data_IF_648631310669
#
_entry.id   IF_648631310669
#
_cell.length_a   1.000
_cell.length_b   1.000
_cell.length_c   1.000
_cell.angle_alpha   90.00
_cell.angle_beta   90.00
_cell.angle_gamma   90.00
#
_symmetry.space_group_name_H-M   'P 1'
#
loop_
_entity.id
_entity.type
_entity.pdbx_description
1 polymer ?
#
# COMPACT_ATOMS: atom_id res chain seq x y z
N UNK A 1 -18.77 -15.06 2.53
CA UNK A 1 -18.96 -13.74 1.79
C UNK A 1 -17.77 -14.13 0.87
N UNK A 2 -18.34 -14.18 -0.49
CA UNK A 2 -17.22 -14.12 -1.55
C UNK A 2 -16.48 -12.64 -1.45
N UNK A 3 -15.11 -12.52 -1.23
CA UNK A 3 -14.19 -11.12 -1.35
C UNK A 3 -14.68 -10.66 -2.54
N UNK A 4 -15.36 -9.83 -3.44
CA UNK A 4 -15.00 -9.11 -4.48
C UNK A 4 -13.60 -9.14 -4.59
N UNK A 5 -12.96 -9.16 -5.65
CA UNK A 5 -11.67 -8.57 -5.75
C UNK A 5 -11.65 -7.06 -6.28
N UNK A 6 -10.18 -6.56 -5.32
CA UNK A 6 -10.45 -5.50 -5.39
C UNK A 6 -10.96 -4.26 -6.72
N UNK A 7 -10.00 -5.17 -7.91
CA UNK A 7 -10.51 -4.67 -8.90
C UNK A 7 -11.57 -5.48 -10.00
N UNK A 8 -12.02 -6.05 -9.63
CA UNK A 8 -13.06 -6.62 -10.25
C UNK A 8 -12.61 -7.59 -11.25
N UNK A 9 -12.89 -8.71 -11.30
CA UNK A 9 -12.85 -9.85 -12.51
C UNK A 9 -11.30 -9.98 -13.55
N UNK A 10 -10.43 -8.91 -12.97
CA UNK A 10 -9.26 -9.03 -13.78
C UNK A 10 -8.35 -10.01 -13.93
N UNK A 11 -8.21 -10.45 -12.47
CA UNK A 11 -7.04 -11.26 -12.32
C UNK A 11 -7.91 -13.09 -12.25
N UNK A 12 -6.92 -14.01 -12.77
CA UNK A 12 -7.09 -15.12 -12.55
C UNK A 12 -7.59 -15.81 -10.97
N UNK A 13 -8.99 -16.47 -11.21
CA UNK A 13 -9.41 -16.78 -9.59
C UNK A 13 -8.65 -18.02 -9.36
N UNK A 14 -8.23 -19.08 -10.18
CA UNK A 14 -7.45 -19.72 -9.57
C UNK A 14 -5.72 -18.98 -8.84
N UNK A 15 -5.19 -17.56 -8.98
CA UNK A 15 -4.76 -16.94 -8.82
C UNK A 15 -4.78 -16.74 -7.20
N UNK A 16 -5.85 -15.57 -7.36
CA UNK A 16 -6.51 -15.23 -6.48
C UNK A 16 -6.75 -16.34 -4.87
N UNK A 17 -7.45 -17.54 -5.41
CA UNK A 17 -7.38 -18.84 -4.47
C UNK A 17 -6.29 -18.92 -3.40
N UNK A 18 -4.97 -19.05 -4.03
CA UNK A 18 -3.86 -19.10 -4.26
C UNK A 18 -3.41 -18.18 -3.14
N UNK A 19 -3.12 -16.85 -3.88
CA UNK A 19 -2.69 -16.11 -2.59
C UNK A 19 -4.16 -16.19 -1.63
N UNK A 20 -4.62 -16.26 -1.21
CA UNK A 20 -5.67 -16.51 -0.37
C UNK A 20 -5.37 -17.46 0.75
N UNK A 21 -5.05 -18.62 0.26
CA UNK A 21 -4.80 -19.96 0.62
C UNK A 21 -3.50 -19.83 1.31
N UNK A 22 -2.72 -19.52 0.81
CA UNK A 22 -1.13 -19.20 1.22
C UNK A 22 -1.14 -18.18 2.72
N UNK A 23 -1.95 -16.66 2.52
CA UNK A 23 -1.52 -16.22 3.25
C UNK A 23 -2.64 -16.75 4.63
N UNK A 24 -3.52 -16.97 4.59
CA UNK A 24 -4.68 -18.45 5.28
C UNK A 24 -3.85 -18.96 6.47
N UNK A 25 -2.89 -19.27 5.96
CA UNK A 25 -1.99 -20.71 6.73
C UNK A 25 -1.22 -20.06 7.52
N UNK A 26 -0.62 -18.31 7.59
CA UNK A 26 0.53 -17.60 7.81
C UNK A 26 -0.43 -16.64 8.93
N UNK A 27 -1.64 -16.49 8.67
CA UNK A 27 -2.19 -15.17 9.03
C UNK A 27 -2.19 -15.16 10.89
N UNK A 28 -2.01 -14.05 11.43
CA UNK A 28 -1.77 -14.06 12.70
C UNK A 28 -0.72 -14.11 13.31
N UNK A 29 0.29 -15.50 13.15
CA UNK A 29 1.49 -15.50 13.43
C UNK A 29 2.15 -14.53 13.56
N UNK A 30 2.46 -13.63 13.01
CA UNK A 30 3.56 -12.40 13.03
C UNK A 30 2.96 -10.66 13.71
N UNK A 31 1.64 -11.04 14.34
CA UNK A 31 1.17 -9.73 15.18
C UNK A 31 0.58 -9.75 16.54
N UNK A 32 1.92 -10.57 17.48
CA UNK A 32 1.94 -10.77 18.72
C UNK A 32 1.65 -8.99 19.03
N UNK A 33 0.88 -8.70 20.11
CA UNK A 33 0.60 -7.54 21.03
C UNK A 33 1.77 -6.67 20.81
N UNK A 34 1.67 -5.69 20.12
CA UNK A 34 2.35 -4.55 20.65
C UNK A 34 3.99 -4.59 20.37
N UNK A 35 4.84 -5.63 19.69
CA UNK A 35 5.97 -5.71 19.12
C UNK A 35 6.21 -5.33 17.89
N UNK A 36 7.47 -5.03 17.75
CA UNK A 36 7.69 -4.76 16.47
C UNK A 36 7.60 -6.14 15.42
N UNK A 37 7.64 -5.57 14.17
CA UNK A 37 6.82 -6.82 13.24
C UNK A 37 8.19 -6.88 12.70
N UNK A 38 8.60 -8.68 12.46
CA UNK A 38 9.89 -8.92 11.63
C UNK A 38 9.18 -9.29 11.01
N UNK A 39 9.93 -9.52 9.75
CA UNK A 39 10.10 -10.18 8.07
C UNK A 39 9.82 -11.73 8.36
N UNK A 40 8.26 -12.25 8.39
CA UNK A 40 8.77 -13.75 8.22
C UNK A 40 9.20 -14.33 7.31
N UNK A 41 10.27 -14.87 7.46
CA UNK A 41 11.27 -15.19 6.47
C UNK A 41 11.15 -17.08 5.58
N UNK A 42 10.46 -17.64 6.43
CA UNK A 42 9.36 -19.07 6.13
C UNK A 42 8.68 -18.76 5.05
N UNK A 43 7.76 -17.54 5.48
CA UNK A 43 6.36 -17.29 4.58
C UNK A 43 7.47 -16.38 3.39
N UNK A 44 8.22 -15.64 3.42
CA UNK A 44 8.62 -15.26 2.27
C UNK A 44 9.57 -16.32 1.35
N UNK A 45 10.09 -17.16 1.42
CA UNK A 45 10.39 -18.27 0.79
C UNK A 45 9.50 -19.01 0.45
N UNK A 46 8.51 -19.41 1.13
CA UNK A 46 7.21 -19.60 0.19
C UNK A 46 6.39 -19.18 -0.96
N UNK A 47 6.67 -17.73 -0.17
CA UNK A 47 6.05 -16.85 -1.95
C UNK A 47 6.89 -16.63 -2.78
N UNK A 48 8.35 -16.97 -2.38
CA UNK A 48 9.40 -16.68 -3.64
C UNK A 48 9.16 -18.22 -4.60
N UNK A 49 9.15 -18.73 -3.99
CA UNK A 49 9.18 -20.58 -4.53
C UNK A 49 7.72 -20.56 -5.64
N UNK A 50 6.50 -19.67 -4.97
CA UNK A 50 5.62 -19.89 -5.74
C UNK A 50 5.62 -18.37 -6.95
N UNK A 51 6.69 -17.70 -6.66
CA UNK A 51 6.62 -16.68 -8.15
C UNK A 51 5.70 -15.38 -7.49
N UNK A 52 5.48 -15.31 -6.20
CA UNK A 52 5.06 -14.20 -5.71
C UNK A 52 5.69 -12.80 -5.29
N UNK A 53 6.93 -13.19 -4.61
CA UNK A 53 7.55 -12.10 -4.52
C UNK A 53 7.72 -10.76 -5.32
N UNK A 54 8.29 -11.59 -6.78
CA UNK A 54 8.63 -10.99 -8.16
C UNK A 54 7.21 -11.27 -9.06
N UNK A 55 6.24 -10.88 -8.80
CA UNK A 55 5.19 -10.99 -9.44
C UNK A 55 5.18 -9.68 -10.61
N UNK A 56 5.54 -8.72 -10.66
CA UNK A 56 5.44 -8.03 -11.51
C UNK A 56 6.67 -8.30 -12.75
N UNK A 57 7.95 -8.76 -12.05
CA UNK A 57 9.53 -8.42 -12.07
C UNK A 57 9.11 -9.11 -14.00
N UNK A 58 10.15 -8.95 -14.97
CA UNK A 58 10.45 -9.70 -16.38
C UNK A 58 10.83 -11.02 -15.91
N UNK A 59 10.00 -11.90 -16.55
CA UNK A 59 10.24 -13.50 -16.57
C UNK A 59 12.01 -13.75 -17.01
N UNK A 60 12.49 -12.69 -18.14
CA UNK A 60 13.96 -12.40 -18.17
C UNK A 60 14.75 -11.64 -16.97
N UNK A 61 14.66 -12.24 -16.16
CA UNK A 61 14.67 -12.00 -14.87
C UNK A 61 14.85 -12.36 -13.67
N UNK A 62 13.89 -13.29 -13.65
CA UNK A 62 13.69 -14.33 -12.64
C UNK A 62 12.29 -13.85 -12.36
N UNK A 63 11.48 -12.55 -12.77
CA UNK A 63 10.59 -12.76 -12.07
C UNK A 63 9.05 -13.88 -13.20
N UNK A 64 7.86 -13.04 -12.71
CA UNK A 64 6.86 -14.20 -13.43
C UNK A 64 5.78 -13.21 -14.20
N UNK A 65 5.88 -12.02 -14.36
CA UNK A 65 5.73 -11.14 -15.85
C UNK A 65 3.90 -11.12 -15.78
N UNK A 66 3.55 -10.83 -14.67
CA UNK A 66 2.24 -10.60 -14.48
C UNK A 66 2.12 -9.11 -13.82
N UNK A 67 0.93 -8.54 -13.39
CA UNK A 67 0.82 -6.87 -14.33
C UNK A 67 0.63 -6.44 -12.86
N UNK A 68 0.38 -5.20 -12.22
CA UNK A 68 -0.16 -4.39 -11.22
C UNK A 68 -1.21 -4.71 -10.69
N UNK A 69 -3.00 -5.46 -11.50
CA UNK A 69 -4.05 -5.97 -11.02
C UNK A 69 -3.91 -7.18 -10.09
N UNK A 70 -2.81 -8.08 -10.76
CA UNK A 70 -2.45 -9.25 -9.70
C UNK A 70 -1.57 -9.02 -8.45
N UNK A 71 -0.74 -8.04 -8.50
CA UNK A 71 0.16 -7.26 -7.68
C UNK A 71 -0.63 -6.93 -6.77
N UNK A 72 -1.44 -6.14 -7.12
CA UNK A 72 -2.47 -4.96 -5.96
C UNK A 72 -3.32 -6.14 -5.36
N UNK A 73 -4.34 -7.46 -6.05
CA UNK A 73 -4.56 -8.58 -5.26
C UNK A 73 -3.79 -9.24 -4.27
N UNK A 74 -2.46 -9.12 -4.74
CA UNK A 74 -1.62 -10.02 -3.63
C UNK A 74 -1.51 -9.40 -2.57
N UNK A 75 -1.27 -8.10 -2.19
CA UNK A 75 -1.71 -6.69 -1.17
C UNK A 75 -2.54 -6.59 -0.83
N UNK A 76 -3.52 -6.94 -1.41
CA UNK A 76 -5.01 -6.50 -0.50
C UNK A 76 -5.19 -8.08 0.31
N UNK A 77 -4.93 -9.00 -0.79
CA UNK A 77 -4.84 -10.23 0.44
C UNK A 77 -4.27 -10.74 1.24
N UNK A 78 -3.08 -10.14 1.46
CA UNK A 78 -2.08 -9.76 2.73
C UNK A 78 -2.37 -8.96 3.78
N UNK A 79 -3.04 -8.12 3.16
CA UNK A 79 -4.03 -7.01 4.10
C UNK A 79 -5.07 -8.01 4.85
N UNK A 80 -5.66 -8.49 4.20
CA UNK A 80 -7.06 -9.03 4.73
C UNK A 80 -6.81 -10.86 5.38
N UNK A 81 -5.57 -10.96 5.16
CA UNK A 81 -5.22 -12.04 6.51
C UNK A 81 -3.73 -11.31 7.59
N UNK A 82 -3.92 -9.74 7.77
CA UNK A 82 -3.14 -9.16 8.70
C UNK A 82 -1.73 -9.68 8.41
N UNK A 83 -1.44 -10.42 6.96
CA UNK A 83 0.49 -10.16 7.13
C UNK A 83 0.89 -9.26 6.40
N UNK A 84 2.22 -9.13 7.21
CA UNK A 84 3.14 -7.72 7.25
C UNK A 84 4.24 -8.58 6.33
N UNK A 85 4.76 -8.13 5.27
CA UNK A 85 5.69 -8.53 4.58
C UNK A 85 6.06 -7.16 3.60
N UNK A 86 7.37 -7.14 3.14
CA UNK A 86 7.66 -6.03 2.09
C UNK A 86 7.76 -5.90 0.70
N UNK A 87 6.19 -6.94 0.00
CA UNK A 87 5.73 -7.42 -1.49
C UNK A 87 5.54 -5.92 -2.25
N UNK A 88 4.90 -5.40 -1.67
CA UNK A 88 5.02 -3.92 -2.75
C UNK A 88 6.50 -3.32 -2.77
N UNK A 89 6.93 -2.74 -1.83
CA UNK A 89 8.38 -2.49 -2.23
C UNK A 89 8.93 -3.26 -2.36
N UNK A 90 9.67 -4.67 -2.18
CA UNK A 90 10.46 -5.93 -2.81
C UNK A 90 10.11 -5.43 -4.55
N UNK A 91 8.89 -5.50 -4.98
CA UNK A 91 8.43 -5.81 -6.71
C UNK A 91 8.14 -4.39 -6.91
N UNK A 92 7.09 -3.84 -6.64
CA UNK A 92 6.30 -2.85 -7.24
C UNK A 92 7.19 -1.68 -7.36
N UNK A 93 8.38 -1.37 -6.20
CA UNK A 93 9.01 -0.11 -6.26
C UNK A 93 10.63 -0.74 -6.29
N UNK A 94 11.47 -1.32 -5.56
CA UNK A 94 12.84 -1.47 -5.58
C UNK A 94 12.77 -2.42 -6.83
N UNK A 95 12.14 -3.58 -7.27
CA UNK A 95 12.89 -4.29 -8.40
C UNK A 95 12.00 -3.53 -9.74
N UNK A 96 10.95 -2.99 -9.72
CA UNK A 96 10.70 -2.39 -10.98
C UNK A 96 11.43 -0.89 -11.35
N UNK A 97 12.40 -0.33 -9.92
CA UNK A 97 13.13 0.61 -10.55
C UNK A 97 14.51 -0.20 -10.68
N UNK A 98 15.04 -1.27 -10.65
CA UNK A 98 16.15 -1.36 -10.88
C UNK A 98 16.02 -2.18 -12.30
N UNK A 99 15.07 -2.33 -13.09
CA UNK A 99 14.75 -3.22 -13.66
C UNK A 99 14.44 -1.94 -15.06
N UNK A 100 13.89 -0.76 -14.48
CA UNK A 100 14.23 0.35 -15.45
C UNK A 100 15.17 1.15 -15.21
N UNK A 101 15.92 1.08 -14.59
CA UNK A 101 17.22 1.58 -14.56
C UNK A 101 18.45 0.90 -15.14
N UNK A 102 18.25 -0.63 -16.13
CA UNK A 102 18.90 -1.30 -16.43
C UNK A 102 19.83 -1.94 -15.84
N UNK A 103 19.47 -2.24 -14.24
CA UNK A 103 20.31 -2.66 -13.22
C UNK A 103 19.78 -4.25 -13.24
N UNK A 104 21.15 -4.96 -12.07
CA UNK A 104 20.74 -6.70 -12.18
C UNK A 104 19.75 -7.02 -11.34
N UNK A 105 18.60 -7.39 -10.85
CA UNK A 105 18.13 -8.20 -10.03
C UNK A 105 17.84 -9.58 -9.80
N UNK A 106 18.28 -9.67 -8.37
CA UNK A 106 17.95 -11.16 -7.55
C UNK A 106 17.15 -11.43 -6.64
N UNK A 107 17.26 -12.51 -5.88
CA UNK A 107 16.26 -12.77 -5.27
C UNK A 107 16.24 -12.07 -3.47
N UNK A 108 17.06 -11.01 -3.53
CA UNK A 108 17.31 -10.44 -2.23
C UNK A 108 16.45 -9.59 -1.78
N UNK A 109 15.83 -9.59 -0.91
CA UNK A 109 14.61 -8.62 0.10
C UNK A 109 14.94 -7.15 -0.33
N UNK A 110 14.37 -6.45 -0.57
CA UNK A 110 14.68 -5.37 -0.83
C UNK A 110 13.67 -4.23 -0.56
N UNK A 111 14.12 -3.12 -0.59
CA UNK A 111 13.59 -1.72 -0.21
C UNK A 111 13.88 -0.42 -1.13
N UNK A 112 13.32 0.53 -1.08
CA UNK A 112 13.26 1.52 -1.79
C UNK A 112 13.33 2.90 -0.61
N UNK A 113 15.05 3.84 -0.97
CA UNK A 113 14.88 4.98 -0.27
C UNK A 113 15.10 5.96 -1.14
N UNK A 114 14.40 7.12 -0.47
CA UNK A 114 14.56 8.61 -2.00
C UNK A 114 15.76 9.56 -0.65
N UNK A 115 16.98 9.68 -0.92
CA UNK A 115 17.26 10.12 -0.45
C UNK A 115 17.25 11.59 -0.80
N UNK A 116 16.92 12.91 0.16
CA UNK A 116 16.89 13.67 0.13
C UNK A 116 18.47 14.63 -0.28
N UNK A 117 18.78 16.06 -0.48
CA UNK A 117 19.61 16.47 -0.27
C UNK A 117 20.93 16.49 0.62
N UNK A 118 20.52 16.26 2.13
CA UNK A 118 21.52 15.74 3.20
C UNK A 118 21.88 14.66 3.04
N UNK A 119 21.71 13.69 2.01
CA UNK A 119 21.36 12.17 2.16
C UNK A 119 20.76 11.73 3.11
N UNK A 120 19.61 12.23 3.57
CA UNK A 120 18.93 11.23 4.36
C UNK A 120 17.77 11.09 3.60
N UNK A 121 16.92 9.75 3.76
CA UNK A 121 15.22 8.93 3.98
C UNK A 121 14.91 8.79 5.10
N UNK A 122 13.98 9.59 5.37
CA UNK A 122 12.81 8.87 6.44
C UNK A 122 11.83 8.42 6.33
N UNK A 123 11.56 7.18 7.42
CA UNK A 123 10.46 6.81 7.08
C UNK A 123 10.06 5.60 6.28
N UNK A 124 11.92 4.80 6.02
CA UNK A 124 12.02 3.72 5.01
C UNK A 124 10.96 2.56 5.27
N UNK A 125 10.46 1.74 4.77
CA UNK A 125 9.72 0.76 4.92
C UNK A 125 10.92 -0.30 5.01
N UNK A 126 11.10 -0.97 6.13
CA UNK A 126 11.72 -2.25 5.89
C UNK A 126 12.65 -2.06 5.78
N UNK A 127 13.90 -1.26 5.84
CA UNK A 127 15.19 -0.99 5.49
C UNK A 127 16.01 -2.05 6.45
N UNK A 128 16.42 -2.14 8.02
CA UNK A 128 16.24 -2.95 8.71
C UNK A 128 16.06 -4.40 8.75
N UNK A 129 15.21 -4.55 7.91
CA UNK A 129 15.14 -6.09 7.67
C UNK A 129 15.32 -6.59 6.14
N UNK A 130 15.91 -5.67 5.17
CA UNK A 130 15.99 -5.41 4.11
C UNK A 130 17.72 -6.40 3.72
N UNK A 131 17.66 -7.07 2.32
CA UNK A 131 19.29 -7.59 2.51
C UNK A 131 19.93 -6.38 1.42
N UNK A 132 18.79 -5.59 0.46
CA UNK A 132 19.45 -4.27 0.20
C UNK A 132 18.89 -3.47 0.10
N UNK A 133 18.95 -2.25 -0.20
CA UNK A 133 18.45 -0.58 -0.31
C UNK A 133 18.45 -0.20 -1.66
N UNK A 134 17.78 -0.28 -2.40
CA UNK A 134 17.51 0.33 -3.68
C UNK A 134 17.42 2.34 -3.28
N UNK A 135 18.53 3.04 -3.98
CA UNK A 135 18.73 4.34 -3.63
C UNK A 135 18.22 5.16 -4.73
N UNK A 136 17.36 5.88 -4.70
CA UNK A 136 17.26 7.10 -5.66
C UNK A 136 17.65 8.52 -5.25
N UNK A 137 18.75 8.88 -5.75
CA UNK A 137 19.14 10.75 -5.20
C UNK A 137 19.56 11.52 -6.21
N UNK A 138 19.37 12.67 -5.52
CA UNK A 138 19.79 13.77 -6.56
C UNK A 138 21.23 13.73 -6.63
N UNK A 139 22.55 13.34 -7.75
CA UNK A 139 23.55 14.05 -7.56
C UNK A 139 23.70 15.80 -7.84
N UNK A 140 25.40 15.93 -7.63
CA UNK A 140 25.28 17.33 -7.47
C UNK A 140 25.60 18.30 -8.61
N UNK A 141 25.54 17.06 -9.87
CA UNK A 141 24.73 17.96 -11.27
C UNK A 141 23.30 18.05 -11.87
N UNK A 142 22.81 18.00 -10.88
CA UNK A 142 21.71 17.61 -10.72
C UNK A 142 20.51 16.18 -11.00
N UNK A 143 21.58 15.22 -11.99
CA UNK A 143 20.67 14.30 -12.53
C UNK A 143 20.37 13.24 -11.36
N UNK A 144 19.47 12.64 -11.81
CA UNK A 144 19.02 11.33 -10.35
C UNK A 144 19.49 10.20 -10.84
N UNK A 145 19.86 9.48 -9.39
CA UNK A 145 20.74 8.70 -10.26
C UNK A 145 20.20 6.97 -9.08
N UNK A 146 20.35 6.03 -9.49
CA UNK A 146 20.06 4.97 -8.41
C UNK A 146 21.26 3.92 -8.30
N UNK A 147 21.01 3.12 -7.19
CA UNK A 147 22.40 2.21 -7.17
C UNK A 147 21.39 1.12 -5.73
N UNK A 148 21.61 -0.02 -5.98
CA UNK A 148 21.51 -1.22 -5.39
C UNK A 148 22.54 -1.77 -4.33
N UNK A 149 22.32 -0.99 -2.72
CA UNK A 149 23.51 -1.07 -2.28
C UNK A 149 23.14 -2.19 -0.82
N UNK A 150 24.24 -2.57 -0.39
CA UNK A 150 24.10 -3.17 1.17
C UNK A 150 23.83 -2.46 2.15
N UNK A 151 22.88 -3.09 2.93
CA UNK A 151 22.58 -2.03 4.13
C UNK A 151 23.82 -1.46 5.29
N UNK A 152 25.01 -2.47 5.14
CA UNK A 152 26.08 -2.02 6.08
C UNK A 152 26.97 -1.17 5.26
N UNK A 153 26.52 -0.73 4.06
CA UNK A 153 26.92 0.78 3.76
C UNK A 153 26.60 2.06 3.67
N UNK A 154 25.77 2.02 4.72
CA UNK A 154 24.37 2.72 4.60
C UNK A 154 24.56 2.83 6.45
N UNK A 155 23.94 4.28 7.38
CA UNK A 155 23.44 4.31 8.00
C UNK A 155 21.98 3.96 8.50
N UNK A 156 21.69 3.22 8.84
CA UNK A 156 20.03 2.09 9.14
C UNK A 156 19.63 2.46 10.62
N UNK A 157 18.82 3.74 10.94
CA UNK A 157 18.53 3.67 12.28
C UNK A 157 17.13 3.24 12.54
N UNK A 158 17.00 2.50 12.90
CA UNK A 158 15.51 1.67 13.34
C UNK A 158 14.27 2.64 14.01
N UNK A 159 13.21 2.45 13.14
CA UNK A 159 12.10 3.28 13.36
C UNK A 159 10.62 2.13 13.40
N UNK A 160 9.67 2.83 13.71
CA UNK A 160 8.43 2.09 13.45
C UNK A 160 7.09 2.80 13.17
N UNK A 161 6.20 2.19 12.36
CA UNK A 161 4.90 2.71 12.56
C UNK A 161 4.13 2.63 13.58
N UNK A 162 2.57 3.33 13.12
CA UNK A 162 1.86 2.46 14.72
C UNK A 162 1.59 0.83 14.81
N UNK A 163 1.57 0.15 13.70
CA UNK A 163 1.46 -1.27 13.61
C UNK A 163 2.55 -1.81 13.75
N UNK A 164 3.73 -1.33 14.55
CA UNK A 164 5.11 -1.68 14.71
C UNK A 164 5.68 -2.32 13.32
N UNK A 165 5.43 -2.09 12.24
CA UNK A 165 6.32 -2.35 10.66
C UNK A 165 7.29 -1.69 10.84
N UNK A 166 8.77 -1.78 10.46
CA UNK A 166 9.82 -0.74 10.25
C UNK A 166 9.64 0.10 9.41
N UNK A 167 9.82 1.32 9.84
CA UNK A 167 10.14 2.76 9.14
C UNK A 167 11.35 3.47 9.45
N UNK A 168 12.09 3.01 8.71
CA UNK A 168 13.56 3.26 9.69
C UNK A 168 13.76 4.58 9.00
N UNK A 169 15.25 5.57 9.24
CA UNK A 169 15.84 6.72 9.40
C UNK A 169 17.01 6.00 8.24
N UNK A 170 17.04 6.05 6.75
CA UNK A 170 18.57 5.43 5.80
C UNK A 170 19.31 6.69 5.81
N UNK A 171 20.70 6.81 5.81
CA UNK A 171 21.31 7.77 5.77
C UNK A 171 22.50 7.33 4.95
N UNK A 172 23.32 8.28 4.38
CA UNK A 172 24.21 7.93 3.10
C UNK A 172 25.31 9.27 2.61
N UNK A 173 26.40 8.88 2.66
CA UNK A 173 27.41 10.33 1.85
C UNK A 173 27.01 10.04 0.43
N UNK A 174 25.88 11.10 0.01
CA UNK A 174 26.00 10.62 -1.11
C UNK A 174 27.03 10.89 -2.02
N UNK A 175 28.13 12.18 -2.02
CA UNK A 175 29.22 12.18 -2.24
C UNK A 175 30.24 11.04 -2.24
N UNK A 176 30.05 9.84 -1.64
CA UNK A 176 30.56 8.71 -2.14
C UNK A 176 29.78 7.39 -2.60
N UNK A 177 28.54 7.95 -2.99
CA UNK A 177 27.64 6.83 -4.17
C UNK A 177 28.11 6.94 -5.36
N UNK A 178 27.88 5.47 -5.93
CA UNK A 178 28.22 5.65 -7.12
C UNK A 178 26.89 4.85 -7.65
N UNK A 179 26.20 5.62 -8.57
CA UNK A 179 24.76 5.02 -9.46
C UNK A 179 24.48 5.35 -10.54
N UNK A 180 23.91 4.25 -11.16
CA UNK A 180 23.16 4.77 -13.09
C UNK A 180 22.39 6.01 -13.08
N UNK A 181 22.71 6.75 -13.53
CA UNK A 181 21.98 8.11 -14.16
C UNK A 181 20.32 6.86 -14.98
N UNK A 182 19.85 8.10 -14.52
CA UNK A 182 17.75 7.52 -14.66
C UNK A 182 17.18 8.90 -15.13
N UNK A 183 15.97 9.05 -15.74
CA UNK A 183 15.59 10.10 -16.28
C UNK A 183 14.57 10.85 -14.90
N UNK A 184 14.52 12.06 -15.03
CA UNK A 184 13.69 12.57 -13.91
C UNK A 184 12.71 12.30 -13.77
N UNK A 185 11.69 11.79 -14.88
CA UNK A 185 10.32 11.44 -14.31
C UNK A 185 10.53 10.04 -13.24
N UNK A 186 11.11 9.64 -13.46
CA UNK A 186 11.55 8.19 -13.14
C UNK A 186 11.08 8.55 -11.43
N UNK A 187 11.65 9.68 -10.72
CA UNK A 187 10.99 9.95 -9.42
C UNK A 187 9.72 10.12 -9.30
N UNK A 188 9.00 11.21 -10.02
CA UNK A 188 7.31 11.08 -9.74
C UNK A 188 6.94 9.75 -10.08
N UNK A 189 6.99 9.28 -10.97
CA UNK A 189 6.55 7.49 -11.13
C UNK A 189 6.57 6.71 -10.06
N UNK A 190 8.24 6.84 -9.57
CA UNK A 190 8.49 6.16 -7.94
C UNK A 190 7.39 6.91 -7.18
N UNK A 191 6.96 7.89 -7.09
CA UNK A 191 6.34 8.60 -5.86
C UNK A 191 4.84 7.80 -6.35
N UNK A 192 4.34 8.40 -7.33
CA UNK A 192 2.97 7.82 -7.85
C UNK A 192 2.78 6.00 -7.18
N UNK A 193 3.49 5.37 -7.37
CA UNK A 193 3.63 3.72 -7.57
C UNK A 193 3.52 3.65 -6.41
N UNK A 194 4.20 4.02 -5.50
CA UNK A 194 4.17 4.06 -3.46
C UNK A 194 2.78 4.74 -3.34
N UNK A 195 2.57 5.73 -3.86
CA UNK A 195 1.31 6.43 -3.17
C UNK A 195 0.24 5.40 -3.68
N UNK A 196 -0.06 4.70 -4.89
CA UNK A 196 -1.16 4.02 -5.31
C UNK A 196 -1.04 2.80 -4.31
N UNK A 197 -0.06 2.23 -4.15
CA UNK A 197 0.30 0.95 -3.55
C UNK A 197 -0.41 0.75 -1.70
N UNK A 198 0.35 2.23 -1.30
CA UNK A 198 -0.76 2.52 -0.09
C UNK A 198 -2.57 2.47 0.20
N UNK A 199 -3.04 3.54 -0.86
CA UNK A 199 -3.96 3.14 -1.61
C UNK A 199 -5.14 2.20 -1.80
N UNK A 200 -4.17 1.15 -2.52
CA UNK A 200 -4.75 -0.21 -2.43
C UNK A 200 -4.78 -0.90 -0.99
N UNK A 201 -3.69 -0.55 -0.23
CA UNK A 201 -3.67 -1.59 0.97
C UNK A 201 -4.36 -1.04 2.10
N UNK A 202 -5.29 0.13 2.08
CA UNK A 202 -5.53 1.21 3.05
C UNK A 202 -7.17 0.68 2.35
N UNK A 203 -7.69 0.45 0.99
CA UNK A 203 -8.81 0.56 0.46
C UNK A 203 -9.00 -1.11 1.45
N UNK A 204 -8.12 -2.02 0.81
CA UNK A 204 -8.54 -3.38 1.52
C UNK A 204 -8.62 -3.68 3.04
N UNK A 205 -8.01 -2.66 3.63
CA UNK A 205 -7.85 -2.95 5.21
C UNK A 205 -9.49 -2.03 5.19
N UNK A 206 -10.08 -0.75 4.75
CA UNK A 206 -11.32 -0.46 5.33
C UNK A 206 -12.43 -1.62 4.89
N UNK A 207 -12.50 -2.45 3.86
CA UNK A 207 -13.53 -3.55 3.23
C UNK A 207 -13.41 -4.22 4.34
N UNK A 208 -12.05 -4.86 4.73
CA UNK A 208 -12.07 -6.03 5.35
C UNK A 208 -12.64 -5.25 7.21
N UNK A 209 -12.62 -4.00 7.37
CA UNK A 209 -12.91 -3.51 8.77
C UNK A 209 -14.70 -3.46 8.65
N UNK A 210 -15.22 -3.19 7.84
CA UNK A 210 -16.30 -2.79 7.02
C UNK A 210 -17.15 -4.48 7.38
N UNK A 211 -16.65 -5.52 6.58
CA UNK A 211 -17.11 -7.14 6.90
C UNK A 211 -17.61 -7.50 7.95
N UNK A 212 -15.84 -7.52 8.94
CA UNK A 212 -16.37 -7.21 10.02
C UNK A 212 -16.90 -6.61 10.87
N UNK A 213 -17.60 -5.44 11.16
CA UNK A 213 -18.64 -4.68 11.29
C UNK A 213 -20.07 -5.04 11.26
N UNK A 214 -20.09 -5.55 9.50
CA UNK A 214 -21.79 -6.09 9.55
C UNK A 214 -21.81 -7.54 10.31
N UNK A 215 -20.56 -8.46 10.29
CA UNK A 215 -20.61 -9.47 10.72
C UNK A 215 -20.98 -9.76 12.41
N UNK A 216 -20.25 -8.54 13.17
CA UNK A 216 -20.50 -8.24 14.32
C UNK A 216 -21.86 -7.88 14.58
N UNK A 217 -22.37 -6.57 13.65
CA UNK A 217 -23.74 -6.32 13.56
C UNK A 217 -25.04 -7.94 13.67
N UNK A 218 -24.68 -8.37 12.48
CA UNK A 218 -25.17 -9.57 12.57
C UNK A 218 -25.45 -10.55 13.95
N UNK A 219 -24.55 -10.86 14.17
CA UNK A 219 -24.19 -12.20 15.09
C UNK A 219 -24.53 -11.44 16.47
N UNK A 220 -24.54 -10.11 16.93
CA UNK A 220 -24.58 -9.88 18.48
C UNK A 220 -26.16 -9.54 18.41
N UNK A 221 -27.05 -9.87 19.49
CA UNK A 221 -28.26 -9.59 19.95
C UNK A 221 -28.09 -8.59 21.25
N UNK A 222 -29.05 -7.49 21.11
CA UNK A 222 -29.38 -6.68 22.17
C UNK A 222 -30.48 -6.42 22.19
N UNK A 223 -31.10 -5.90 23.13
CA UNK A 223 -32.82 -5.73 23.87
C UNK A 223 -33.90 -6.42 22.76
N UNK A 224 -33.56 -8.03 22.89
CA UNK A 224 -34.07 -9.00 22.17
C UNK A 224 -34.23 -9.42 20.19
N UNK A 225 -33.03 -8.15 20.08
CA UNK A 225 -32.92 -8.88 18.46
C UNK A 225 -31.11 -8.21 18.38
N UNK A 226 -31.39 -8.24 16.90
CA UNK A 226 -29.32 -8.40 16.27
C UNK A 226 -29.42 -6.85 16.38
N UNK A 227 -28.42 -6.34 16.62
CA UNK A 227 -28.03 -4.84 16.27
C UNK A 227 -28.19 -4.09 15.18
N UNK A 228 -28.37 -5.10 13.49
CA UNK A 228 -28.45 -4.80 12.62
C UNK A 228 -29.97 -4.66 12.40
N UNK A 229 -31.11 -4.46 13.45
CA UNK A 229 -32.38 -4.40 13.37
C UNK A 229 -32.54 -3.25 13.55
N UNK A 230 -31.24 -2.25 14.09
CA UNK A 230 -31.63 -0.62 14.68
C UNK A 230 -30.89 0.08 13.57
N UNK A 231 -32.07 1.21 13.17
CA UNK A 231 -31.86 2.06 12.42
C UNK A 231 -30.64 2.69 12.27
N UNK A 232 -29.89 3.19 13.75
CA UNK A 232 -28.90 3.84 14.11
C UNK A 232 -27.63 2.68 13.46
N UNK A 233 -28.04 1.96 13.82
CA UNK A 233 -26.27 0.90 12.92
C UNK A 233 -26.77 0.51 11.73
N UNK A 234 -28.10 0.28 11.06
CA UNK A 234 -28.09 0.54 9.27
C UNK A 234 -27.34 1.88 8.56
N UNK A 235 -27.75 2.87 9.50
CA UNK A 235 -27.08 4.39 8.74
C UNK A 235 -25.79 4.42 9.35
N UNK A 236 -25.12 3.66 10.30
CA UNK A 236 -23.80 3.60 10.80
C UNK A 236 -23.25 2.57 9.42
N UNK A 237 -23.55 1.43 9.46
CA UNK A 237 -23.05 0.44 7.67
C UNK A 237 -23.21 1.09 6.91
N UNK A 238 -24.20 2.19 6.19
CA UNK A 238 -24.86 2.60 5.12
C UNK A 238 -23.34 3.39 4.85
N UNK A 239 -23.26 4.45 6.13
CA UNK A 239 -22.25 5.37 6.13
C UNK A 239 -20.51 4.83 5.77
N UNK A 240 -20.45 3.55 6.49
CA UNK A 240 -18.98 3.19 6.41
C UNK A 240 -18.69 2.41 4.87
N UNK A 241 -20.12 1.83 4.16
CA UNK A 241 -20.00 1.05 3.12
C UNK A 241 -19.63 2.24 1.89
N UNK A 242 -20.31 3.46 1.81
CA UNK A 242 -20.21 4.27 0.61
C UNK A 242 -18.54 4.91 1.20
N UNK A 243 -18.17 5.37 1.76
CA UNK A 243 -16.88 5.52 2.03
C UNK A 243 -15.71 4.59 1.49
N UNK A 244 -15.90 3.21 2.17
CA UNK A 244 -15.38 2.46 1.64
C UNK A 244 -15.61 2.10 0.39
N UNK A 245 -16.60 2.22 -0.53
CA UNK A 245 -16.97 1.93 -2.07
C UNK A 245 -16.35 3.07 -2.62
N UNK A 246 -16.17 4.52 -2.18
CA UNK A 246 -15.76 5.60 -3.08
C UNK A 246 -14.19 5.56 -2.80
N UNK A 247 -13.77 4.89 -1.83
CA UNK A 247 -12.40 4.91 -1.73
C UNK A 247 -11.59 3.61 -2.80
N UNK A 248 -12.67 2.70 -2.90
CA UNK A 248 -11.82 1.68 -3.59
C UNK A 248 -12.50 1.89 -5.14
N UNK A 249 -13.09 2.48 -5.47
CA UNK A 249 -13.93 2.81 -6.77
C UNK A 249 -12.75 3.68 -7.50
N UNK A 250 -12.29 4.85 -6.86
CA UNK A 250 -10.98 5.58 -6.89
C UNK A 250 -9.81 4.84 -7.02
N UNK A 251 -9.66 4.49 -6.26
CA UNK A 251 -8.22 3.29 -6.11
C UNK A 251 -8.41 2.49 -7.56
N UNK A 252 -9.18 1.83 -7.73
CA UNK A 252 -9.54 1.17 -9.00
C UNK A 252 -9.32 1.65 -10.58
N UNK A 253 -9.97 2.97 -10.19
CA UNK A 253 -9.88 3.97 -11.54
C UNK A 253 -8.70 4.22 -11.81
N UNK A 254 -7.26 4.92 -10.85
CA UNK A 254 -6.59 5.30 -10.50
C UNK A 254 -5.17 4.10 -11.10
N UNK A 255 -5.37 2.98 -10.72
CA UNK A 255 -5.03 1.91 -11.06
C UNK A 255 -5.11 1.51 -12.88
N UNK A 256 -6.37 1.25 -12.65
CA UNK A 256 -6.57 0.97 -14.78
C UNK A 256 -6.03 1.70 -15.43
N UNK A 257 -5.83 3.19 -14.79
CA UNK A 257 -5.56 4.50 -15.90
C UNK A 257 -4.04 3.92 -15.57
N UNK A 258 -3.05 3.92 -14.68
CA UNK A 258 -1.61 3.62 -14.87
C UNK A 258 -1.39 2.72 -15.65
N UNK A 259 -2.29 0.83 -15.64
CA UNK A 259 -1.15 0.18 -16.20
C UNK A 259 -2.21 0.72 -17.49
N UNK A 260 -3.59 0.91 -18.08
CA UNK A 260 -3.73 1.12 -19.40
C UNK A 260 -2.49 2.03 -20.24
N UNK A 261 -2.22 2.92 -19.57
CA UNK A 261 -1.01 3.81 -19.93
C UNK A 261 -0.01 3.65 -19.98
N UNK A 262 0.60 2.56 -19.66
CA UNK A 262 2.06 2.32 -18.90
C UNK A 262 2.48 3.29 -17.80
N UNK A 263 2.21 3.99 -16.93
CA UNK A 263 2.22 5.03 -16.07
C UNK A 263 2.67 6.42 -16.81
N UNK A 264 2.03 6.53 -18.00
CA UNK A 264 2.75 7.68 -18.52
C UNK A 264 1.31 8.64 -18.93
N UNK A 265 0.05 8.53 -18.33
CA UNK A 265 -0.99 9.70 -18.93
C UNK A 265 -0.79 10.77 -17.48
N UNK A 266 -1.28 11.98 -18.44
CA UNK A 266 -1.05 13.31 -17.94
C UNK A 266 -1.92 13.47 -16.64
N UNK A 267 -2.80 12.89 -16.33
CA UNK A 267 -3.83 13.04 -15.72
C UNK A 267 -3.24 12.00 -14.74
N UNK A 268 -2.66 11.00 -14.64
CA UNK A 268 -2.71 9.67 -13.73
C UNK A 268 -1.87 10.61 -12.38
N UNK A 269 -1.14 11.71 -12.04
CA UNK A 269 -0.68 12.51 -10.78
C UNK A 269 -2.40 12.73 -10.47
N UNK A 270 -3.30 13.61 -11.03
CA UNK A 270 -4.53 13.88 -10.32
C UNK A 270 -5.09 12.46 -9.79
N UNK A 271 -5.04 11.31 -10.80
CA UNK A 271 -6.16 10.65 -10.18
C UNK A 271 -5.71 9.67 -9.10
N UNK A 272 -4.13 9.78 -8.98
CA UNK A 272 -3.86 8.74 -7.53
C UNK A 272 -4.10 10.01 -6.63
N UNK A 273 -4.06 11.32 -6.32
CA UNK A 273 -4.26 11.84 -5.48
C UNK A 273 -5.28 11.50 -5.25
N UNK A 274 -6.90 11.81 -6.15
CA UNK A 274 -7.93 11.56 -5.95
C UNK A 274 -8.03 10.64 -4.82
N UNK A 275 -7.50 8.97 -5.38
CA UNK A 275 -7.38 7.68 -4.70
C UNK A 275 -6.94 7.84 -3.16
N UNK A 276 -5.47 8.22 -3.02
CA UNK A 276 -5.23 8.65 -1.92
C UNK A 276 -6.09 9.73 -0.86
N UNK A 277 -6.69 10.73 -1.63
CA UNK A 277 -7.66 11.40 -0.16
C UNK A 277 -8.53 10.98 -0.51
N UNK A 278 -9.99 10.17 -0.86
CA UNK A 278 -10.30 9.22 -0.68
C UNK A 278 -9.92 8.35 0.30
N UNK A 279 -9.15 7.63 0.03
CA UNK A 279 -8.89 6.37 0.99
C UNK A 279 -8.47 7.00 2.51
N UNK A 280 -7.73 8.12 2.08
CA UNK A 280 -7.53 8.89 3.80
C UNK A 280 -8.81 9.25 3.92
N UNK A 281 -9.24 9.96 3.13
CA UNK A 281 -10.86 10.25 4.60
C UNK A 281 -11.71 9.06 4.70
N UNK A 282 -11.82 8.23 4.04
CA UNK A 282 -12.81 7.24 4.16
C UNK A 282 -11.99 6.39 5.50
N UNK A 283 -10.94 6.24 6.03
CA UNK A 283 -10.07 5.80 6.67
C UNK A 283 -10.89 6.38 8.13
N UNK A 284 -11.06 7.56 8.23
CA UNK A 284 -11.47 8.42 9.35
C UNK A 284 -12.77 8.33 9.44
N UNK A 285 -13.34 8.00 8.76
CA UNK A 285 -15.02 7.75 9.08
C UNK A 285 -15.54 6.29 9.70
N UNK A 286 -14.33 5.29 8.79
CA UNK A 286 -14.74 3.65 8.85
C UNK A 286 -13.93 3.37 9.84
N UNK A 287 -12.54 3.48 10.66
CA UNK A 287 -12.36 3.60 11.78
C UNK A 287 -12.97 4.07 12.93
N UNK A 288 -13.11 5.11 12.73
CA UNK A 288 -14.32 5.63 14.16
C UNK A 288 -15.65 4.75 13.90
N UNK A 289 -16.87 4.87 12.89
CA UNK A 289 -17.69 4.11 12.91
C UNK A 289 -17.47 2.01 12.98
N UNK A 290 -16.30 1.58 12.70
CA UNK A 290 -16.54 0.17 12.84
C UNK A 290 -16.24 -0.14 14.31
N UNK A 291 -15.64 1.18 15.36
CA UNK A 291 -15.10 0.52 16.77
C UNK A 291 -16.29 0.82 17.30
N UNK A 292 -17.37 2.08 16.73
CA UNK A 292 -18.33 2.13 17.93
C UNK A 292 -19.64 1.16 17.72
N UNK A 293 -19.27 0.49 16.37
CA UNK A 293 -20.85 -0.90 15.92
C UNK A 293 -19.90 -2.12 16.65
N UNK A 294 -18.77 -1.76 17.10
CA UNK A 294 -18.58 -3.85 17.77
C UNK A 294 -18.44 -3.03 19.37
N UNK A 295 -18.27 -1.63 19.26
CA UNK A 295 -18.17 -1.23 21.49
C UNK A 295 -17.28 -1.79 21.77
N UNK A 296 -16.64 -2.01 23.11
CA UNK A 296 -15.52 -3.05 23.67
C UNK A 296 -15.09 -3.55 22.94
N UNK A 297 -15.80 -4.49 22.75
CA UNK A 297 -14.69 -5.75 22.09
C UNK A 297 -13.74 -5.06 21.21
N UNK A 298 -14.26 -3.79 20.33
CA UNK A 298 -13.65 -3.62 19.07
C UNK A 298 -12.39 -3.01 19.70
N UNK A 299 -12.09 -2.55 20.82
CA UNK A 299 -11.13 -1.73 21.15
C UNK A 299 -10.33 -3.09 21.86
N UNK A 300 -10.36 -4.14 22.22
CA UNK A 300 -9.52 -5.24 23.10
C UNK A 300 -8.68 -6.32 21.81
N UNK A 301 -7.64 -6.79 22.29
CA UNK A 301 -6.72 -7.49 21.40
C UNK A 301 -7.41 -8.83 21.22
N UNK A 302 -8.41 -8.88 21.70
CA UNK A 302 -9.15 -10.36 21.23
C UNK A 302 -10.06 -10.29 20.03
N UNK A 303 -10.34 -9.01 19.26
CA UNK A 303 -11.40 -8.74 18.09
C UNK A 303 -10.03 -8.13 17.09
N UNK A 304 -10.52 -8.78 16.02
CA UNK A 304 -9.53 -8.59 15.13
C UNK A 304 -9.32 -7.23 14.19
N UNK A 305 -10.06 -6.48 14.67
CA UNK A 305 -10.88 -5.39 13.76
C UNK A 305 -9.48 -3.93 13.96
N UNK A 306 -8.91 -4.75 15.08
CA UNK A 306 -7.97 -3.32 15.47
C UNK A 306 -6.21 -3.58 14.22
N UNK A 307 -5.79 -4.96 13.93
CA UNK A 307 -5.25 -5.23 12.47
C UNK A 307 -5.45 -4.32 11.88
N UNK A 308 -6.70 -4.04 11.64
CA UNK A 308 -7.15 -3.23 9.86
C UNK A 308 -7.79 -2.09 10.18
N UNK A 309 -7.68 -1.17 11.07
CA UNK A 309 -7.94 0.06 11.71
C UNK A 309 -6.94 0.56 12.02
N UNK A 310 -5.74 -0.08 12.54
CA UNK A 310 -4.48 0.87 12.94
C UNK A 310 -3.90 0.32 11.94
N UNK A 311 -3.70 -0.18 10.99
CA UNK A 311 -2.89 -0.39 9.50
C UNK A 311 -3.96 0.74 8.85
N UNK A 312 -4.92 1.29 8.49
CA UNK A 312 -5.53 1.92 7.40
C UNK A 312 -5.11 2.84 8.21
N UNK A 313 -4.85 3.49 9.39
CA UNK A 313 -4.42 4.81 9.75
C UNK A 313 -2.90 5.20 9.74
N UNK A 314 -2.04 3.78 9.91
CA UNK A 314 -0.74 4.63 9.66
C UNK A 314 -0.61 4.29 8.13
N UNK A 315 -0.83 3.80 7.24
CA UNK A 315 -0.40 3.56 5.34
C UNK A 315 -1.35 5.04 5.18
N UNK A 316 -2.08 5.37 5.85
CA UNK A 316 -3.04 6.84 4.75
C UNK A 316 -1.90 7.84 5.01
N UNK A 317 -0.89 7.66 6.02
CA UNK A 317 0.37 9.18 6.04
C UNK A 317 1.30 9.12 4.90
N UNK A 318 1.78 7.21 4.82
CA UNK A 318 3.06 7.68 4.29
C UNK A 318 2.78 7.70 2.80
N UNK A 319 4.08 7.77 2.20
CA UNK A 319 4.25 8.71 0.81
C UNK A 319 3.32 9.40 0.33
N UNK A 320 3.61 10.51 0.80
CA UNK A 320 2.38 11.96 1.82
C UNK A 320 1.53 11.69 2.19
N UNK A 321 1.30 12.98 3.31
CA UNK A 321 -0.27 12.75 3.62
C UNK A 321 -1.26 13.06 2.88
N UNK A 322 -2.62 12.83 3.98
CA UNK A 322 -3.77 13.49 3.22
C UNK A 322 -4.07 14.62 2.73
N UNK A 323 -3.84 15.54 3.89
CA UNK A 323 -3.69 16.70 3.39
C UNK A 323 -2.84 17.01 2.10
N UNK A 324 -1.46 16.50 1.85
CA UNK A 324 -0.85 17.27 0.53
C UNK A 324 -1.17 16.53 -0.39
N UNK A 325 -2.39 15.23 -0.17
CA UNK A 325 -3.15 14.39 -1.59
C UNK A 325 -3.99 15.58 -2.17
N UNK A 326 -4.96 16.05 -0.69
CA UNK A 326 -5.60 17.25 -0.81
C UNK A 326 -5.53 18.29 -1.88
N UNK A 327 -4.08 19.05 -1.51
CA UNK A 327 -3.71 20.17 -2.13
C UNK A 327 -3.49 19.96 -3.55
N UNK A 328 -2.80 18.64 -3.47
CA UNK A 328 -2.30 18.44 -5.28
C UNK A 328 -4.00 18.31 -6.07
N UNK A 329 -5.07 17.70 -5.19
CA UNK A 329 -6.63 17.79 -5.96
C UNK A 329 -6.89 19.01 -6.19
N UNK A 330 -6.62 20.05 -4.88
CA UNK A 330 -7.57 21.29 -5.41
C UNK A 330 -6.51 22.45 -5.93
N UNK A 331 -4.70 22.24 -6.04
CA UNK A 331 -4.26 22.94 -7.23
C UNK A 331 -4.85 22.29 -8.39
N UNK A 332 -4.73 21.02 -8.78
CA UNK A 332 -5.22 20.54 -10.06
C UNK A 332 -6.69 21.09 -10.63
N UNK A 333 -7.80 20.85 -9.78
CA UNK A 333 -8.92 21.75 -10.04
C UNK A 333 -8.59 23.15 -10.67
N UNK A 334 -8.14 23.92 -9.31
CA UNK A 334 -7.63 25.43 -9.79
C UNK A 334 -6.89 25.50 -11.26
N UNK A 335 -5.94 24.79 -11.46
CA UNK A 335 -5.38 24.88 -12.89
C UNK A 335 -6.18 24.73 -13.80
N UNK A 336 -7.42 24.06 -13.81
CA UNK A 336 -8.43 23.78 -14.87
C UNK A 336 -9.39 24.51 -15.11
N UNK A 337 -9.30 25.34 -14.05
CA UNK A 337 -10.60 26.33 -13.93
C UNK A 337 -11.71 25.82 -14.43
N UNK A 338 -12.58 27.19 -14.25
CA UNK A 338 -14.11 26.42 -14.79
C UNK A 338 -14.61 25.66 -15.97
N UNK A 339 -13.74 25.84 -17.01
CA UNK A 339 -13.93 25.37 -18.39
C UNK A 339 -13.21 24.29 -18.27
N UNK A 340 -12.35 23.70 -17.71
CA UNK A 340 -11.54 22.79 -17.44
C UNK A 340 -11.88 21.64 -16.64
N UNK A 341 -12.94 22.41 -15.77
CA UNK A 341 -12.91 21.46 -14.23
C UNK A 341 -13.36 20.00 -14.41
N UNK A 342 -14.98 20.34 -15.39
CA UNK A 342 -15.62 18.88 -16.19
C UNK A 342 -15.23 17.94 -16.75
N UNK A 343 -14.01 18.07 -17.86
CA UNK A 343 -13.13 17.40 -18.36
C UNK A 343 -12.16 16.86 -17.29
N UNK A 344 -11.67 17.55 -16.30
CA UNK A 344 -10.70 16.63 -15.36
C UNK A 344 -11.14 15.99 -14.69
N UNK A 345 -12.58 16.15 -14.51
CA UNK A 345 -12.93 14.89 -13.82
C UNK A 345 -13.76 13.98 -14.51
N UNK A 346 -14.27 13.74 -15.66
CA UNK A 346 -14.72 12.97 -16.66
C UNK A 346 -13.79 12.03 -17.31
N UNK A 347 -12.84 12.39 -17.39
CA UNK A 347 -11.98 12.26 -18.20
C UNK A 347 -11.57 12.46 -20.01
#
# INVERSE_FOLDING_TARGET
MTTDALLGGAVDPDLLALMDAVFAEHGGAGTAHGGPVRLDAALWSRLSELGLVRLTGSEQTGGSGAGWPEAAELAAAAVRHAVRLPLAEHDLLAGWLLETAGLPVDDAVRTVAVLGADGTAAAVPWASAAQRIVLLWRDADGTHRVADVEPQRLRVTPGTNLIGEPRDTVAADVGALSGTAVADELAGRLELRAALVRAVQVAAALDTAVGLAIEHAGARTQFGRPLAKFQAVQHMIADIAAETALARTAVAAALHRAVETDWAAADLDFMVAVARSCAGHAADVVVRRAHQLLGAIGTTAEHRLHHYTRAALAWRGEFGSVRSWDERVAAAAARAGADGLWPLIAG
#
